data_IF_659479459494
#
_entry.id   IF_659479459494
#
_cell.length_a   1.000
_cell.length_b   1.000
_cell.length_c   1.000
_cell.angle_alpha   90.00
_cell.angle_beta   90.00
_cell.angle_gamma   90.00
#
_symmetry.space_group_name_H-M   'P 1'
#
loop_
_entity.id
_entity.type
_entity.pdbx_description
1 polymer ?
#
# COMPACT_ATOMS: atom_id res chain seq x y z
N UNK A 1 9.99 76.24 34.92
CA UNK A 1 9.60 75.85 35.20
C UNK A 1 8.69 74.78 35.29
N UNK A 2 9.09 73.71 34.55
CA UNK A 2 8.87 72.23 35.06
C UNK A 2 7.42 71.60 34.80
N UNK A 3 7.48 70.41 34.05
CA UNK A 3 7.10 69.01 33.95
C UNK A 3 5.67 68.99 33.55
N UNK A 4 5.16 68.45 32.47
CA UNK A 4 4.44 67.11 32.66
C UNK A 4 4.95 66.51 31.29
N UNK A 5 6.07 65.46 31.58
CA UNK A 5 5.62 64.11 30.53
C UNK A 5 4.64 63.29 30.77
N UNK A 6 3.47 62.51 30.54
CA UNK A 6 2.61 61.98 30.23
C UNK A 6 2.41 61.42 29.71
N UNK A 7 3.00 60.31 28.67
CA UNK A 7 2.50 58.91 28.28
C UNK A 7 1.46 58.65 27.11
N UNK A 8 2.55 57.95 26.51
CA UNK A 8 1.83 57.54 24.99
C UNK A 8 2.71 56.69 24.60
N UNK A 9 3.70 55.76 25.21
CA UNK A 9 4.31 54.29 24.93
C UNK A 9 4.02 53.51 25.23
N UNK A 10 2.61 53.27 25.36
CA UNK A 10 2.27 51.31 25.29
C UNK A 10 1.44 51.07 24.76
N UNK A 11 0.80 51.47 23.25
CA UNK A 11 0.22 50.67 22.63
C UNK A 11 1.06 50.04 21.54
N UNK A 12 2.14 50.87 20.73
CA UNK A 12 2.85 50.25 19.97
C UNK A 12 3.51 49.04 20.20
N UNK A 13 3.52 48.69 21.13
CA UNK A 13 4.78 46.83 21.53
C UNK A 13 3.60 45.53 21.59
N UNK A 14 2.08 46.28 21.53
CA UNK A 14 1.12 44.77 21.77
C UNK A 14 1.06 44.49 20.51
N UNK A 15 1.30 45.59 19.35
CA UNK A 15 0.61 45.05 17.79
C UNK A 15 1.78 44.17 17.08
N UNK A 16 3.30 44.45 17.23
CA UNK A 16 4.20 43.83 16.71
C UNK A 16 4.37 42.45 17.31
N UNK A 17 3.72 42.20 18.43
CA UNK A 17 4.48 40.74 19.10
C UNK A 17 2.89 39.66 18.30
N UNK A 18 1.71 40.15 17.89
CA UNK A 18 0.88 39.92 17.24
C UNK A 18 0.98 39.08 15.79
N UNK A 19 1.67 39.93 15.44
CA UNK A 19 2.12 39.89 13.68
C UNK A 19 2.94 38.86 13.90
N UNK A 20 3.76 38.22 14.65
CA UNK A 20 4.98 37.50 14.19
C UNK A 20 4.88 36.22 14.73
N UNK A 21 3.25 35.64 15.45
CA UNK A 21 2.89 34.41 15.46
C UNK A 21 2.66 33.60 14.62
N UNK A 22 2.09 34.16 13.42
CA UNK A 22 1.49 33.74 12.16
C UNK A 22 2.06 32.62 11.51
N UNK A 23 3.49 32.18 11.36
CA UNK A 23 4.59 31.80 10.77
C UNK A 23 5.01 30.75 11.59
N UNK A 24 4.46 30.22 12.40
CA UNK A 24 4.78 28.74 12.82
C UNK A 24 4.31 27.44 12.49
N UNK A 25 5.13 26.96 11.28
CA UNK A 25 4.56 25.73 11.19
C UNK A 25 3.64 24.97 10.02
N UNK A 26 4.06 25.31 8.62
CA UNK A 26 3.63 24.52 7.61
C UNK A 26 4.27 22.71 7.74
N UNK A 27 4.66 22.20 8.79
CA UNK A 27 5.08 21.28 8.41
C UNK A 27 4.32 20.23 7.81
N UNK A 28 4.95 20.09 6.48
CA UNK A 28 3.88 19.12 5.56
C UNK A 28 4.62 17.73 6.13
N UNK A 29 3.55 17.09 6.90
CA UNK A 29 3.47 15.33 6.57
C UNK A 29 3.51 14.71 5.42
N UNK A 30 4.73 13.72 5.50
CA UNK A 30 4.82 12.79 4.25
C UNK A 30 4.56 11.61 5.08
N UNK A 31 3.34 11.55 4.47
CA UNK A 31 3.15 9.92 4.26
C UNK A 31 3.52 9.26 3.39
N UNK A 32 4.63 8.91 3.40
CA UNK A 32 5.37 7.88 2.34
C UNK A 32 5.32 7.02 2.46
N UNK A 33 5.03 6.03 0.89
CA UNK A 33 4.86 4.46 1.09
C UNK A 33 6.12 3.80 0.93
N UNK A 34 6.60 2.83 1.62
CA UNK A 34 7.45 1.78 1.29
C UNK A 34 7.36 0.50 0.22
N UNK A 35 8.02 0.84 -0.57
CA UNK A 35 7.87 0.12 -1.74
C UNK A 35 8.64 -1.66 -1.26
N UNK A 36 7.91 -2.80 -1.57
CA UNK A 36 7.87 -3.68 -1.11
C UNK A 36 8.27 -5.03 -2.75
N UNK A 37 9.44 -5.54 -2.43
CA UNK A 37 9.34 -6.94 -3.53
C UNK A 37 9.10 -7.85 -3.59
N UNK A 38 8.40 -7.99 -2.43
CA UNK A 38 7.37 -9.41 -2.14
C UNK A 38 6.12 -8.56 -1.80
N UNK A 39 5.03 -9.55 -2.74
CA UNK A 39 3.84 -9.36 -2.29
C UNK A 39 3.47 -10.78 -1.86
N UNK A 40 2.48 -11.00 -0.38
CA UNK A 40 1.96 -12.42 0.19
C UNK A 40 0.69 -12.01 0.22
N UNK A 41 0.19 -13.18 -0.91
CA UNK A 41 -1.09 -13.31 -1.12
C UNK A 41 -1.99 -14.71 0.63
N UNK A 42 -3.36 -14.51 0.15
CA UNK A 42 -3.95 -15.82 0.23
C UNK A 42 -4.97 -16.47 -0.67
N UNK A 43 -5.29 -17.29 -0.64
CA UNK A 43 -5.91 -18.49 -1.99
C UNK A 43 -6.78 -19.10 -0.75
N UNK A 44 -8.10 -19.01 -1.36
CA UNK A 44 -9.23 -20.34 -0.59
C UNK A 44 -9.60 -21.08 -1.70
N UNK A 45 -9.43 -22.43 -2.02
CA UNK A 45 -10.11 -23.36 -2.69
C UNK A 45 -11.55 -23.52 -1.67
N UNK A 46 -13.17 -22.71 -2.45
CA UNK A 46 -13.87 -23.23 -2.43
C UNK A 46 -14.46 -24.54 -1.96
N UNK A 47 -13.78 -25.55 -2.85
CA UNK A 47 -14.13 -27.06 -3.17
C UNK A 47 -13.62 -27.38 -1.83
N UNK A 48 -12.31 -27.23 -1.17
CA UNK A 48 -11.92 -27.91 0.05
C UNK A 48 -11.83 -27.19 0.93
N UNK A 49 -12.11 -25.79 1.41
CA UNK A 49 -12.27 -24.92 2.62
C UNK A 49 -10.91 -24.62 2.84
N UNK A 50 -9.90 -25.13 1.86
CA UNK A 50 -8.61 -24.73 2.68
C UNK A 50 -8.29 -23.82 1.96
N UNK A 51 -7.26 -22.73 3.24
CA UNK A 51 -6.80 -21.59 2.59
C UNK A 51 -5.19 -21.61 3.06
N UNK A 52 -4.50 -21.27 2.03
CA UNK A 52 -3.25 -21.30 1.69
C UNK A 52 -2.56 -20.03 1.07
N UNK A 53 -1.01 -19.92 2.12
CA UNK A 53 -0.59 -18.37 1.84
C UNK A 53 0.66 -18.31 0.81
N UNK A 54 0.50 -17.78 0.06
CA UNK A 54 1.92 -17.83 -0.82
C UNK A 54 2.61 -16.26 -1.24
N UNK A 55 3.82 -16.18 -1.22
CA UNK A 55 4.80 -15.17 -1.51
C UNK A 55 4.60 -15.11 -3.24
N UNK A 56 4.44 -13.89 -3.83
CA UNK A 56 5.23 -13.86 -5.01
C UNK A 56 5.53 -12.29 -5.63
N UNK A 57 6.76 -12.45 -5.85
CA UNK A 57 8.08 -11.02 -6.35
C UNK A 57 7.19 -10.45 -7.13
N UNK A 58 7.17 -9.26 -7.40
CA UNK A 58 6.82 -8.65 -7.97
C UNK A 58 7.49 -8.23 -9.50
N UNK A 59 6.33 -8.36 -10.64
CA UNK A 59 7.24 -8.95 -11.57
C UNK A 59 6.73 -10.27 -12.01
N UNK A 60 6.84 -11.03 -11.26
CA UNK A 60 7.07 -12.71 -11.33
C UNK A 60 5.03 -12.96 -11.15
N UNK A 61 4.97 -14.17 -12.30
CA UNK A 61 3.72 -14.95 -11.71
C UNK A 61 3.51 -16.10 -11.25
N UNK A 62 2.76 -16.51 -10.20
CA UNK A 62 2.44 -17.32 -9.35
C UNK A 62 0.92 -17.95 -9.86
N UNK A 63 0.92 -19.54 -9.80
CA UNK A 63 -0.15 -19.96 -9.81
C UNK A 63 -0.50 -20.47 -8.74
N UNK A 64 -2.05 -20.38 -8.93
CA UNK A 64 -2.67 -20.82 -7.90
C UNK A 64 -4.20 -21.72 -8.02
N UNK A 65 -4.15 -23.16 -8.27
CA UNK A 65 -4.77 -23.06 -8.75
C UNK A 65 -5.23 -23.58 -10.46
N UNK A 66 -6.00 -22.64 -10.95
CA UNK A 66 -6.15 -22.43 -12.11
C UNK A 66 -5.99 -20.62 -12.53
N UNK A 67 -5.77 -20.00 -11.20
CA UNK A 67 -5.62 -18.58 -11.55
C UNK A 67 -3.85 -18.22 -11.30
N UNK A 68 -3.32 -17.43 -12.40
CA UNK A 68 -2.51 -16.84 -12.38
C UNK A 68 -2.18 -15.69 -12.10
N UNK A 69 -1.75 -15.20 -10.58
CA UNK A 69 -1.49 -14.20 -10.02
C UNK A 69 0.09 -13.16 -9.88
N UNK A 70 -0.44 -11.86 -10.47
CA UNK A 70 1.06 -11.44 -10.77
C UNK A 70 0.85 -9.93 -10.40
N UNK A 71 1.56 -9.70 -9.39
CA UNK A 71 1.81 -8.24 -8.84
C UNK A 71 2.61 -7.28 -9.55
N UNK A 72 1.98 -6.07 -9.70
CA UNK A 72 3.06 -5.00 -10.62
C UNK A 72 3.80 -4.15 -9.46
N UNK A 73 3.25 -4.10 -8.16
CA UNK A 73 3.72 -3.42 -7.27
C UNK A 73 3.18 -3.78 -5.62
N UNK A 74 3.82 -3.14 -4.96
CA UNK A 74 3.13 -3.53 -3.66
C UNK A 74 4.21 -2.87 -2.58
N UNK A 75 3.18 -1.68 -1.98
CA UNK A 75 3.07 -0.85 -0.94
C UNK A 75 2.64 -1.17 0.39
N UNK A 76 3.37 -0.96 1.06
CA UNK A 76 3.44 -0.89 3.10
C UNK A 76 3.36 0.27 3.57
N UNK A 77 2.85 0.38 4.61
CA UNK A 77 2.84 1.71 5.59
C UNK A 77 4.32 1.22 6.95
N UNK A 78 4.37 2.51 7.71
CA UNK A 78 5.58 2.22 8.74
C UNK A 78 4.71 1.88 9.57
N UNK A 79 5.09 1.28 11.30
CA UNK A 79 4.49 0.50 11.73
C UNK A 79 3.38 2.09 12.75
N UNK A 80 4.04 3.14 12.84
CA UNK A 80 3.81 4.59 13.45
C UNK A 80 2.29 4.73 13.14
N UNK A 81 1.76 4.11 11.61
CA UNK A 81 0.59 4.57 11.10
C UNK A 81 -0.34 3.80 10.83
N UNK A 82 -1.47 4.16 10.16
CA UNK A 82 -2.58 2.93 10.55
C UNK A 82 -2.45 1.78 9.47
N UNK A 83 -2.18 0.59 9.28
CA UNK A 83 -1.88 -0.03 8.14
C UNK A 83 -2.67 0.45 6.93
N UNK A 84 -1.80 0.44 6.13
CA UNK A 84 -2.54 0.19 4.44
C UNK A 84 -1.76 0.38 3.54
N UNK A 85 -2.09 -1.43 3.41
CA UNK A 85 -1.58 -2.08 2.62
C UNK A 85 -1.85 -2.43 1.25
N UNK A 86 -1.31 -2.33 -0.09
CA UNK A 86 -2.36 -1.98 -1.34
C UNK A 86 -1.05 -2.59 -1.99
N UNK A 87 -1.99 -3.77 -3.23
CA UNK A 87 -0.75 -4.07 -4.62
C UNK A 87 -1.84 -3.64 -5.67
N UNK A 88 -1.09 -3.27 -6.76
CA UNK A 88 -1.79 -3.35 -8.06
C UNK A 88 -1.31 -5.01 -8.58
N UNK A 89 -2.77 -5.43 -9.36
CA UNK A 89 -2.50 -6.58 -9.35
C UNK A 89 -3.24 -7.33 -10.58
N UNK A 90 -2.51 -8.23 -11.74
CA UNK A 90 -3.22 -8.77 -12.51
C UNK A 90 -3.67 -10.27 -12.50
N UNK A 91 -4.78 -10.60 -12.41
CA UNK A 91 -4.83 -11.90 -12.38
C UNK A 91 -5.40 -12.83 -13.82
N UNK A 92 -5.02 -13.60 -14.05
CA UNK A 92 -5.19 -14.50 -15.50
C UNK A 92 -6.16 -15.93 -14.67
N UNK A 93 -6.68 -16.39 -15.58
CA UNK A 93 -7.27 -17.49 -15.82
C UNK A 93 -7.27 -18.43 -16.63
N UNK A 94 -6.66 -19.37 -15.80
CA UNK A 94 -6.39 -20.58 -17.13
C UNK A 94 -7.48 -21.79 -17.34
N UNK A 95 -8.64 -21.70 -18.76
CA UNK A 95 -9.60 -22.15 -18.58
C UNK A 95 -9.47 -24.00 -19.06
N UNK A 96 -10.61 -24.28 -18.88
CA UNK A 96 -10.63 -25.88 -19.39
C UNK A 96 -9.89 -25.93 -20.94
N UNK A 97 -10.07 -25.36 -21.94
CA UNK A 97 -9.94 -25.11 -22.82
C UNK A 97 -7.97 -24.37 -23.09
N UNK A 98 -7.91 -24.53 -22.26
CA UNK A 98 -6.10 -23.81 -21.58
C UNK A 98 -6.05 -22.67 -22.51
N UNK A 99 -7.15 -21.90 -22.85
CA UNK A 99 -6.89 -20.11 -22.92
C UNK A 99 -6.13 -19.62 -21.40
N UNK A 100 -5.69 -18.39 -21.46
CA UNK A 100 -5.59 -17.60 -20.75
C UNK A 100 -6.08 -16.65 -20.89
N UNK A 101 -7.06 -15.69 -19.77
CA UNK A 101 -8.01 -14.80 -19.78
C UNK A 101 -7.87 -14.02 -18.87
N UNK A 102 -7.64 -12.85 -19.05
CA UNK A 102 -7.81 -11.73 -17.84
C UNK A 102 -9.19 -11.45 -16.94
N UNK A 103 -8.64 -12.21 -15.58
CA UNK A 103 -10.44 -12.44 -15.11
C UNK A 103 -9.85 -11.22 -13.96
N UNK A 104 -8.74 -10.50 -13.49
CA UNK A 104 -9.18 -9.34 -12.59
C UNK A 104 -7.49 -8.20 -13.24
N UNK A 105 -7.82 -6.94 -12.91
CA UNK A 105 -7.00 -5.92 -12.82
C UNK A 105 -7.26 -4.76 -12.08
N UNK A 106 -6.57 -4.78 -11.27
CA UNK A 106 -6.89 -3.92 -10.20
C UNK A 106 -5.74 -3.53 -8.99
N UNK A 107 -6.28 -2.67 -8.14
CA UNK A 107 -6.08 -2.53 -6.89
C UNK A 107 -6.48 -3.25 -5.62
N UNK A 108 -5.86 -4.10 -5.31
CA UNK A 108 -6.17 -5.31 -3.43
C UNK A 108 -5.51 -4.22 -2.42
N UNK A 109 -6.34 -4.50 -1.39
CA UNK A 109 -6.26 -3.51 -0.12
C UNK A 109 -5.87 -4.85 0.78
N UNK A 110 -4.92 -5.15 1.66
CA UNK A 110 -4.97 -5.78 2.65
C UNK A 110 -6.28 -5.85 3.68
N UNK A 111 -6.18 -4.16 4.23
CA UNK A 111 -6.98 -4.13 5.18
C UNK A 111 -8.63 -4.16 4.99
N UNK A 112 -8.88 -4.55 3.99
CA UNK A 112 -10.25 -4.25 3.85
C UNK A 112 -10.38 -5.22 2.06
N UNK A 113 -9.72 -6.71 2.55
CA UNK A 113 -10.00 -7.74 1.21
C UNK A 113 -11.56 -7.77 0.21
N UNK A 114 -12.78 -7.90 0.76
CA UNK A 114 -13.74 -8.01 0.50
C UNK A 114 -14.18 -6.59 -0.27
N UNK A 115 -13.25 -5.43 -0.30
CA UNK A 115 -13.21 -3.94 -1.59
C UNK A 115 -12.75 -4.64 -2.68
N UNK A 116 -11.85 -5.32 -3.33
CA UNK A 116 -11.55 -5.56 -4.47
C UNK A 116 -10.49 -6.73 -4.11
N UNK A 117 -11.21 -8.04 -3.79
CA UNK A 117 -9.92 -9.39 -4.09
C UNK A 117 -10.48 -9.94 -5.12
N UNK A 118 -10.16 -10.70 -5.50
CA UNK A 118 -10.72 -11.96 -6.51
C UNK A 118 -11.47 -12.99 -6.06
N UNK A 119 -12.64 -12.74 -6.88
CA UNK A 119 -13.94 -13.90 -6.37
C UNK A 119 -13.90 -14.39 -7.74
N UNK A 120 -13.49 -15.77 -7.70
CA UNK A 120 -13.58 -16.88 -8.89
C UNK A 120 -14.27 -18.02 -8.31
N UNK A 121 -15.49 -18.58 -8.88
CA UNK A 121 -16.40 -19.73 -8.55
C UNK A 121 -15.97 -20.83 -8.25
N UNK A 122 -14.45 -21.25 -8.25
CA UNK A 122 -13.73 -22.18 -7.58
C UNK A 122 -12.44 -21.71 -6.45
N UNK A 123 -11.89 -20.60 -6.79
CA UNK A 123 -11.01 -20.13 -5.48
C UNK A 123 -10.82 -18.48 -5.71
N UNK A 124 -10.95 -18.00 -4.34
CA UNK A 124 -10.85 -16.71 -4.41
C UNK A 124 -9.32 -16.19 -3.94
N UNK A 125 -8.44 -15.17 -4.19
CA UNK A 125 -7.29 -14.79 -4.10
C UNK A 125 -7.78 -13.29 -3.47
N UNK A 126 -6.54 -12.83 -2.50
CA UNK A 126 -6.60 -11.38 -2.12
C UNK A 126 -5.30 -11.10 -1.50
N UNK A 127 -5.01 -10.19 -1.42
CA UNK A 127 -3.98 -9.66 -0.49
C UNK A 127 -3.70 -9.45 0.76
N UNK A 128 -2.59 -10.19 1.84
CA UNK A 128 -2.66 -10.69 2.82
C UNK A 128 -1.57 -9.10 3.26
N UNK A 129 -0.19 -9.30 2.51
CA UNK A 129 0.79 -8.47 2.81
C UNK A 129 1.76 -7.91 2.24
N UNK A 130 2.60 -6.89 2.19
CA UNK A 130 3.61 -6.75 0.99
C UNK A 130 5.19 -6.86 2.34
N UNK A 131 6.18 -7.47 2.46
CA UNK A 131 7.32 -8.33 2.75
C UNK A 131 8.30 -7.20 1.54
N UNK A 132 9.71 -6.86 2.67
CA UNK A 132 11.36 -6.93 2.08
C UNK A 132 11.91 -8.27 1.71
N UNK A 133 11.30 -9.17 2.50
CA UNK A 133 12.38 -10.74 2.36
C UNK A 133 10.88 -11.68 2.57
N UNK A 134 11.47 -13.14 1.75
CA UNK A 134 10.65 -13.58 1.54
C UNK A 134 11.40 -15.20 1.69
N UNK A 135 11.22 -15.99 2.81
CA UNK A 135 12.10 -17.25 3.14
C UNK A 135 12.18 -18.15 1.44
N UNK A 136 11.27 -17.91 0.33
CA UNK A 136 11.30 -18.74 -0.90
C UNK A 136 12.09 -18.17 -1.51
N UNK A 137 13.27 -18.47 -1.93
CA UNK A 137 14.00 -17.95 -3.13
C UNK A 137 13.10 -16.90 -4.45
N UNK A 138 14.08 -15.97 -4.97
CA UNK A 138 13.52 -15.81 -5.91
C UNK A 138 13.77 -16.79 -7.35
N UNK A 139 12.72 -16.71 -8.11
CA UNK A 139 12.99 -17.61 -9.33
C UNK A 139 14.13 -16.96 -10.30
N UNK A 140 15.38 -18.06 -10.48
CA UNK A 140 16.20 -17.68 -11.25
C UNK A 140 16.40 -16.84 -12.51
N UNK A 141 17.18 -15.79 -12.61
CA UNK A 141 17.25 -14.90 -13.77
C UNK A 141 17.01 -15.73 -14.93
N UNK A 142 15.81 -15.57 -15.95
CA UNK A 142 16.07 -16.16 -17.39
C UNK A 142 17.33 -15.79 -18.16
N UNK A 143 17.68 -16.95 -17.97
CA UNK A 143 18.88 -16.95 -18.87
C UNK A 143 18.58 -16.13 -19.98
N UNK A 144 18.65 -15.60 -20.82
CA UNK A 144 19.12 -14.29 -21.69
C UNK A 144 19.91 -15.37 -22.84
N UNK A 145 19.19 -15.32 -23.97
CA UNK A 145 20.14 -16.34 -24.78
C UNK A 145 19.83 -15.23 -26.07
#
# INVERSE_FOLDING_TARGET
MTFKMMSLARASFALVIVATASVVGLAQASAARIENPVAVFSGIDKITGRITTFDVYVGETVQFGALQVTPKVCYSRDESEAPKTTTFVEVDEITLDRKIRRLFTGWMFADSPGLNAVDHAVYDVWLKECKLQSDVPPPAPEATN
#
